data_IF_404489170091
#
_entry.id   IF_404489170091
#
_cell.length_a   1.000
_cell.length_b   1.000
_cell.length_c   1.000
_cell.angle_alpha   90.00
_cell.angle_beta   90.00
_cell.angle_gamma   90.00
#
_symmetry.space_group_name_H-M   'P 1'
#
loop_
_entity.id
_entity.type
_entity.pdbx_description
1 polymer ?
#
# COMPACT_ATOMS: atom_id res chain seq x y z
N UNK A 1 34.75 7.99 -5.61
CA UNK A 1 32.96 8.17 -6.37
C UNK A 1 33.32 8.98 -8.00
N UNK A 2 32.85 8.23 -8.62
CA UNK A 2 32.81 9.21 -10.01
C UNK A 2 31.53 10.37 -9.82
N UNK A 3 32.27 11.21 -10.60
CA UNK A 3 31.17 12.24 -10.53
C UNK A 3 29.60 11.94 -11.23
N UNK A 4 29.52 10.97 -11.95
CA UNK A 4 27.76 10.93 -12.40
C UNK A 4 27.31 10.05 -11.04
N UNK A 5 28.08 9.42 -9.46
CA UNK A 5 27.73 8.71 -8.52
C UNK A 5 27.48 9.90 -7.88
N UNK A 6 28.33 11.14 -7.96
CA UNK A 6 28.04 12.23 -6.91
C UNK A 6 26.74 13.12 -7.36
N UNK A 7 26.35 13.48 -8.27
CA UNK A 7 25.21 13.99 -9.12
C UNK A 7 24.07 13.28 -8.68
N UNK A 8 24.12 11.95 -8.97
CA UNK A 8 23.15 11.24 -8.36
C UNK A 8 22.95 11.54 -7.30
N UNK A 9 23.72 10.74 -5.83
CA UNK A 9 23.30 10.86 -4.85
C UNK A 9 23.23 12.52 -4.41
N UNK A 10 23.65 13.68 -4.88
CA UNK A 10 23.18 14.57 -4.90
C UNK A 10 21.68 15.50 -4.75
N UNK A 11 21.65 14.93 -6.40
CA UNK A 11 19.32 14.70 -6.59
C UNK A 11 18.98 14.25 -6.12
N UNK A 12 19.34 12.76 -5.25
CA UNK A 12 18.14 12.01 -4.81
C UNK A 12 18.23 12.73 -3.24
N UNK A 13 19.14 12.95 -2.38
CA UNK A 13 19.17 13.57 -1.27
C UNK A 13 18.70 14.82 -1.20
N UNK A 14 18.40 15.75 -2.36
CA UNK A 14 17.58 16.82 -2.49
C UNK A 14 16.21 16.73 -2.65
N UNK A 15 16.10 15.78 -3.52
CA UNK A 15 14.68 15.42 -3.79
C UNK A 15 14.10 14.61 -2.72
N UNK A 16 14.34 13.66 -1.97
CA UNK A 16 14.37 13.38 -0.65
C UNK A 16 14.25 14.63 0.43
N UNK A 17 15.06 15.39 0.97
CA UNK A 17 14.78 16.55 1.56
C UNK A 17 13.91 17.67 1.23
N UNK A 18 13.57 18.07 -0.02
CA UNK A 18 12.29 19.19 -0.66
C UNK A 18 11.14 18.17 -0.21
N UNK A 19 10.66 17.00 0.00
CA UNK A 19 9.85 16.15 0.45
C UNK A 19 9.61 16.20 1.75
N UNK A 20 10.51 15.98 2.70
CA UNK A 20 10.55 15.82 4.14
C UNK A 20 10.32 17.26 4.71
N UNK A 21 10.90 18.25 4.14
CA UNK A 21 10.67 19.33 4.38
C UNK A 21 9.07 20.29 3.93
N UNK A 22 8.57 19.48 3.22
CA UNK A 22 6.76 19.54 2.95
C UNK A 22 7.09 21.15 1.93
N UNK A 23 8.04 21.19 1.53
CA UNK A 23 8.24 22.38 0.51
C UNK A 23 7.96 22.43 -0.78
N UNK A 24 7.73 21.16 -1.45
CA UNK A 24 7.26 21.26 -2.83
C UNK A 24 6.26 20.01 -2.64
N UNK A 25 5.27 19.61 -3.44
CA UNK A 25 4.98 18.53 -3.59
C UNK A 25 5.65 17.66 -4.17
N UNK A 26 5.51 16.33 -3.61
CA UNK A 26 6.14 14.88 -4.17
C UNK A 26 6.42 14.96 -5.04
N UNK A 27 5.02 15.11 -5.88
CA UNK A 27 5.59 14.72 -7.37
C UNK A 27 6.11 15.63 -8.14
N UNK A 28 6.09 16.87 -8.03
CA UNK A 28 7.10 17.80 -8.87
C UNK A 28 8.69 17.45 -8.17
N UNK A 29 8.67 17.38 -6.94
CA UNK A 29 10.08 17.04 -6.36
C UNK A 29 11.04 15.73 -7.08
N UNK A 30 10.04 14.59 -7.26
CA UNK A 30 10.29 13.60 -8.10
C UNK A 30 11.02 13.92 -9.71
N UNK A 31 9.62 14.76 -10.00
CA UNK A 31 10.36 15.37 -11.48
C UNK A 31 11.14 15.76 -11.88
N UNK A 32 11.30 17.02 -11.16
CA UNK A 32 12.29 17.91 -10.96
C UNK A 32 13.78 17.43 -10.90
N UNK A 33 13.76 16.20 -9.84
CA UNK A 33 14.83 15.38 -9.70
C UNK A 33 15.34 14.50 -11.24
N UNK A 34 14.11 13.54 -11.77
CA UNK A 34 14.05 12.87 -12.75
C UNK A 34 14.98 13.38 -14.40
N UNK A 35 14.27 14.87 -14.37
CA UNK A 35 14.39 16.09 -15.20
C UNK A 35 15.83 16.42 -15.40
N UNK A 36 16.42 17.00 -14.08
CA UNK A 36 18.29 16.96 -13.73
C UNK A 36 18.84 16.01 -14.23
N UNK A 37 18.40 14.56 -13.87
CA UNK A 37 19.43 13.46 -14.05
C UNK A 37 19.69 13.10 -15.77
N UNK A 38 18.29 13.80 -16.56
CA UNK A 38 17.95 13.38 -17.94
C UNK A 38 18.98 14.72 -18.64
N UNK A 39 18.88 15.81 -17.94
CA UNK A 39 19.85 16.99 -18.47
C UNK A 39 21.40 16.82 -18.46
N UNK A 40 21.31 15.97 -17.14
CA UNK A 40 22.63 15.96 -16.91
C UNK A 40 23.13 14.58 -17.98
N UNK A 41 22.48 14.32 -18.59
CA UNK A 41 22.80 12.47 -19.60
C UNK A 41 23.23 11.27 -18.46
N UNK A 42 22.48 11.14 -17.40
CA UNK A 42 22.68 9.98 -16.55
C UNK A 42 21.91 9.21 -17.03
N UNK A 43 20.50 9.62 -17.07
CA UNK A 43 19.32 9.01 -17.76
C UNK A 43 19.13 9.13 -18.77
N UNK A 44 19.34 7.98 -19.99
CA UNK A 44 19.29 7.99 -21.37
C UNK A 44 17.60 7.34 -21.15
N UNK A 45 17.65 7.11 -22.49
CA UNK A 45 16.74 6.41 -22.95
C UNK A 45 15.83 4.74 -22.91
N UNK A 46 17.25 4.49 -22.44
CA UNK A 46 17.17 2.86 -21.98
C UNK A 46 16.83 3.25 -20.60
N UNK A 47 17.51 4.04 -20.17
CA UNK A 47 17.06 3.60 -18.48
C UNK A 47 16.22 4.34 -18.24
N UNK A 48 15.52 5.09 -18.75
CA UNK A 48 14.07 5.29 -18.38
C UNK A 48 12.90 4.16 -19.12
N UNK A 49 13.71 3.64 -19.95
CA UNK A 49 12.78 2.33 -20.09
C UNK A 49 12.68 1.03 -19.18
N UNK A 50 13.58 1.41 -19.18
CA UNK A 50 14.15 0.08 -17.60
C UNK A 50 13.26 0.41 -16.42
N UNK A 51 13.38 1.56 -16.06
CA UNK A 51 12.19 2.67 -14.95
C UNK A 51 10.86 2.53 -15.11
N UNK A 52 10.24 2.40 -16.64
CA UNK A 52 9.23 2.15 -16.89
C UNK A 52 8.58 0.96 -16.60
N UNK A 53 9.85 -0.18 -17.15
CA UNK A 53 9.10 -1.41 -16.85
C UNK A 53 9.56 -2.39 -15.47
N UNK A 54 10.50 -1.51 -14.50
CA UNK A 54 10.55 -1.70 -13.03
C UNK A 54 9.56 -1.38 -12.34
N UNK A 55 8.63 -0.22 -12.72
CA UNK A 55 7.71 0.41 -12.30
C UNK A 55 6.43 -0.06 -13.17
N UNK A 56 6.31 -0.63 -13.84
CA UNK A 56 5.11 -1.40 -14.40
C UNK A 56 4.51 -2.30 -13.48
N UNK A 57 4.76 -3.20 -13.15
CA UNK A 57 4.03 -4.04 -12.07
C UNK A 57 3.60 -3.27 -10.70
N UNK A 58 3.99 -2.62 -10.03
CA UNK A 58 3.45 -1.82 -8.77
C UNK A 58 2.85 -0.71 -9.13
N UNK A 59 2.99 -0.30 -10.22
CA UNK A 59 2.07 0.79 -10.81
C UNK A 59 0.65 -0.02 -11.42
N UNK A 60 0.28 -0.79 -11.77
CA UNK A 60 -0.58 -1.76 -12.47
C UNK A 60 -1.65 -1.85 -11.23
N UNK A 61 -0.61 -2.54 -9.78
CA UNK A 61 -0.91 -3.09 -8.69
C UNK A 61 -1.85 -2.10 -7.88
N UNK A 62 -1.04 -0.72 -8.07
CA UNK A 62 -1.52 0.27 -7.06
C UNK A 62 -2.95 1.21 -7.70
N UNK A 63 -3.11 1.24 -9.34
CA UNK A 63 -3.88 1.82 -10.11
C UNK A 63 -4.87 0.69 -9.76
N UNK A 64 -5.02 -0.59 -10.23
CA UNK A 64 -5.87 -1.63 -9.66
C UNK A 64 -6.48 -1.65 -8.95
N UNK A 65 -6.20 -1.60 -7.80
CA UNK A 65 -6.29 -1.29 -6.28
C UNK A 65 -7.47 0.04 -6.26
N UNK A 66 -6.98 0.75 -6.26
CA UNK A 66 -7.56 2.30 -6.36
C UNK A 66 -8.55 2.28 -6.98
N UNK A 67 -9.08 1.92 -8.44
CA UNK A 67 -10.04 1.92 -9.12
C UNK A 67 -10.91 0.97 -8.36
N UNK A 68 -10.74 -0.12 -8.18
CA UNK A 68 -11.56 -1.13 -7.59
C UNK A 68 -12.17 -0.94 -6.08
N UNK A 69 -11.26 0.24 -5.34
CA UNK A 69 -11.94 0.65 -4.25
C UNK A 69 -12.38 1.93 -4.43
N UNK A 70 -12.36 2.26 -5.10
CA UNK A 70 -13.51 4.07 -5.80
C UNK A 70 -14.66 3.14 -6.10
N UNK A 71 -14.48 2.23 -6.92
CA UNK A 71 -16.58 1.54 -7.37
C UNK A 71 -16.81 1.18 -6.03
N UNK A 72 -16.81 0.99 -5.11
CA UNK A 72 -17.12 0.72 -4.07
C UNK A 72 -17.61 2.14 -3.20
N UNK A 73 -16.66 2.77 -3.44
CA UNK A 73 -17.42 4.42 -2.43
C UNK A 73 -18.74 4.68 -2.69
N UNK A 74 -19.30 4.94 -4.13
CA UNK A 74 -20.04 5.53 -4.50
C UNK A 74 -21.52 4.57 -3.78
N UNK A 75 -21.14 3.36 -3.61
CA UNK A 75 -22.44 2.28 -3.11
C UNK A 75 -22.80 2.26 -1.65
N UNK A 76 -22.37 3.69 -0.98
CA UNK A 76 -22.80 3.40 0.37
C UNK A 76 -22.46 2.73 1.13
N UNK A 77 -21.38 1.15 0.96
CA UNK A 77 -21.09 0.42 1.42
C UNK A 77 -20.37 0.82 2.83
N UNK A 78 -19.67 1.69 2.80
CA UNK A 78 -18.69 2.36 3.78
C UNK A 78 -19.26 3.18 4.48
N UNK A 79 -20.44 4.06 4.28
CA UNK A 79 -21.54 4.89 5.13
C UNK A 79 -21.92 3.47 6.34
N UNK A 80 -22.52 2.40 5.66
CA UNK A 80 -23.00 1.47 6.15
C UNK A 80 -22.03 0.59 7.29
N UNK A 81 -21.08 0.09 7.05
CA UNK A 81 -19.82 -0.59 7.82
C UNK A 81 -19.31 0.76 8.37
N UNK A 82 -19.69 1.88 8.59
CA UNK A 82 -19.36 3.12 9.77
C UNK A 82 -20.69 3.03 10.70
N UNK A 83 -21.95 2.94 10.22
CA UNK A 83 -23.07 3.36 11.37
C UNK A 83 -23.04 2.02 11.79
N UNK A 84 -22.73 0.63 11.18
CA UNK A 84 -22.32 -0.39 12.16
C UNK A 84 -21.80 -0.59 12.83
N UNK A 85 -20.29 -0.44 12.43
CA UNK A 85 -19.06 0.02 13.44
C UNK A 85 -19.46 0.54 15.03
N UNK A 86 -20.16 2.23 14.37
CA UNK A 86 -20.28 2.79 15.64
C UNK A 86 -21.08 2.42 16.67
N UNK A 87 -22.30 1.66 16.37
CA UNK A 87 -23.53 0.61 17.00
C UNK A 87 -22.62 -0.34 17.68
N UNK A 88 -21.83 -1.02 16.99
CA UNK A 88 -20.65 -2.07 17.93
C UNK A 88 -19.89 -1.24 19.15
N UNK A 89 -19.56 -0.16 18.59
CA UNK A 89 -18.58 0.42 19.77
C UNK A 89 -19.05 0.37 21.41
N UNK A 90 -20.52 0.08 21.16
CA UNK A 90 -21.61 1.02 22.85
C UNK A 90 -21.18 2.17 22.89
N UNK A 91 -20.43 2.85 22.51
CA UNK A 91 -19.89 4.32 23.45
C UNK A 91 -18.96 4.44 23.93
N UNK A 92 -18.07 2.90 24.19
CA UNK A 92 -17.25 2.47 24.96
C UNK A 92 -15.87 2.95 23.97
N UNK A 93 -14.75 3.91 24.27
CA UNK A 93 -13.69 4.35 23.41
C UNK A 93 -12.64 3.08 23.32
N UNK A 94 -12.26 2.15 24.35
CA UNK A 94 -11.89 0.92 23.78
C UNK A 94 -12.19 0.04 22.56
N UNK A 95 -13.79 -0.11 22.94
CA UNK A 95 -13.97 -0.72 21.74
C UNK A 95 -14.14 -0.37 20.29
N UNK A 96 -14.11 0.91 20.31
CA UNK A 96 -13.98 2.11 19.02
C UNK A 96 -12.36 1.75 18.55
N UNK A 97 -11.40 2.11 19.59
CA UNK A 97 -10.02 1.72 19.36
C UNK A 97 -9.69 0.08 18.67
N UNK A 98 -10.10 -0.82 19.59
CA UNK A 98 -10.17 -2.24 18.96
C UNK A 98 -10.95 -2.45 17.22
N UNK A 99 -11.90 -1.66 17.03
CA UNK A 99 -12.49 -1.74 16.25
C UNK A 99 -12.13 -1.30 14.55
N UNK A 100 -11.48 -0.49 14.73
CA UNK A 100 -10.62 0.49 14.09
C UNK A 100 -9.32 -0.39 14.03
N UNK A 101 -8.79 -0.96 14.80
CA UNK A 101 -7.67 -2.01 14.39
C UNK A 101 -8.29 -2.58 13.01
N UNK A 102 -9.17 -3.48 13.87
CA UNK A 102 -9.84 -5.48 13.06
C UNK A 102 -10.10 -4.25 11.78
N UNK A 103 -11.41 -3.51 11.54
CA UNK A 103 -11.84 -2.63 10.33
C UNK A 103 -10.56 -2.52 9.37
N UNK A 104 -9.31 -1.52 9.83
CA UNK A 104 -8.20 -1.14 8.92
C UNK A 104 -8.00 -2.50 8.44
N UNK A 105 -7.41 -3.22 9.65
CA UNK A 105 -6.66 -4.25 9.12
C UNK A 105 -7.17 -4.65 7.94
N UNK A 106 -8.37 -5.29 7.90
CA UNK A 106 -9.14 -5.81 6.89
C UNK A 106 -9.17 -5.03 5.73
N UNK A 107 -9.64 -4.50 5.61
CA UNK A 107 -9.66 -3.29 4.60
C UNK A 107 -8.57 -3.27 3.73
N UNK A 108 -7.30 -2.81 4.53
CA UNK A 108 -6.23 -2.75 3.66
C UNK A 108 -5.68 -4.02 3.15
N UNK A 109 -5.62 -5.02 3.79
CA UNK A 109 -5.29 -6.39 3.40
C UNK A 109 -5.61 -6.56 2.02
N UNK A 110 -7.04 -5.56 1.44
CA UNK A 110 -7.29 -5.77 -0.30
C UNK A 110 -7.31 -4.66 -0.74
N UNK A 111 -7.55 -3.48 0.07
CA UNK A 111 -7.25 -2.09 -0.69
C UNK A 111 -6.12 -1.15 -0.47
N UNK A 112 -5.61 -0.47 -1.42
CA UNK A 112 -4.62 0.27 -0.92
C UNK A 112 -4.74 1.51 0.64
N UNK A 113 -2.88 1.30 1.09
CA UNK A 113 -3.12 1.65 2.32
C UNK A 113 -3.67 3.27 2.50
N UNK A 114 -3.53 4.00 1.77
CA UNK A 114 -3.70 5.53 1.48
C UNK A 114 -4.88 5.63 0.66
N UNK A 115 -5.38 5.02 0.48
CA UNK A 115 -7.52 5.00 -0.27
C UNK A 115 -7.96 4.62 1.20
N UNK A 116 -7.75 3.58 1.40
CA UNK A 116 -8.50 3.21 3.15
C UNK A 116 -8.78 4.21 3.87
N UNK A 117 -6.95 4.70 4.50
CA UNK A 117 -7.43 5.78 5.14
C UNK A 117 -8.27 7.27 4.84
N UNK A 118 -8.06 7.15 3.93
CA UNK A 118 -9.32 8.34 3.00
C UNK A 118 -10.60 8.06 3.10
N UNK A 119 -10.74 6.88 3.16
CA UNK A 119 -12.40 6.60 2.86
C UNK A 119 -12.31 6.34 4.14
N UNK A 120 -12.01 5.82 5.38
CA UNK A 120 -12.32 5.30 6.64
C UNK A 120 -12.02 7.05 7.25
N UNK A 121 -11.31 7.92 7.09
CA UNK A 121 -11.17 9.36 7.60
C UNK A 121 -12.60 9.96 7.91
N UNK A 122 -13.98 9.87 6.96
CA UNK A 122 -15.08 10.74 7.67
C UNK A 122 -15.89 9.51 8.73
N UNK A 123 -15.52 8.56 8.51
CA UNK A 123 -16.28 7.48 9.89
C UNK A 123 -15.40 7.45 11.08
N UNK A 124 -13.94 7.74 10.94
CA UNK A 124 -13.50 7.90 12.47
C UNK A 124 -13.86 9.10 12.69
N UNK A 125 -13.61 10.39 12.16
CA UNK A 125 -14.10 11.64 12.81
C UNK A 125 -15.46 11.65 13.20
N UNK A 126 -16.30 10.70 12.46
CA UNK A 126 -18.12 11.52 13.03
C UNK A 126 -17.82 10.53 14.30
N UNK A 127 -17.35 9.16 14.42
CA UNK A 127 -17.03 8.86 15.82
C UNK A 127 -17.03 9.23 16.79
N UNK A 128 -15.84 9.73 16.65
CA UNK A 128 -14.89 10.64 17.63
C UNK A 128 -15.70 11.40 17.97
N UNK A 129 -16.28 12.48 16.93
CA UNK A 129 -17.45 13.23 17.64
C UNK A 129 -18.58 12.89 18.66
N UNK A 130 -19.30 11.43 17.91
CA UNK A 130 -20.05 11.24 19.23
C UNK A 130 -19.52 10.95 20.28
N UNK A 131 -18.12 10.29 20.38
CA UNK A 131 -17.41 9.85 21.66
C UNK A 131 -16.93 10.50 22.44
N UNK A 132 -17.27 12.44 22.32
CA UNK A 132 -16.70 13.38 22.67
C UNK A 132 -15.09 13.19 22.87
N UNK A 133 -14.38 13.01 21.70
CA UNK A 133 -13.21 12.74 21.62
C UNK A 133 -12.39 13.46 20.22
N UNK A 134 -10.97 13.94 20.51
CA UNK A 134 -10.19 13.97 20.10
C UNK A 134 -9.93 13.38 18.61
N UNK A 135 -10.25 13.46 17.06
CA UNK A 135 -9.68 12.50 15.91
C UNK A 135 -8.70 12.32 16.13
N UNK A 136 -7.53 13.23 16.32
CA UNK A 136 -6.12 13.19 15.77
C UNK A 136 -5.38 11.90 15.93
N UNK A 137 -5.43 11.51 17.50
CA UNK A 137 -5.21 10.73 17.54
C UNK A 137 -5.65 9.39 17.18
N UNK A 138 -6.77 9.13 17.01
CA UNK A 138 -7.32 7.56 16.39
C UNK A 138 -7.00 7.53 14.77
N UNK A 139 -6.72 8.76 14.11
CA UNK A 139 -6.11 9.08 12.91
C UNK A 139 -4.86 8.94 12.45
N UNK A 140 -4.21 9.37 13.68
CA UNK A 140 -2.09 9.10 13.51
C UNK A 140 -2.17 7.10 13.56
N UNK A 141 -3.12 6.89 14.67
CA UNK A 141 -3.11 5.23 15.13
C UNK A 141 -3.68 4.16 14.07
N UNK A 142 -4.72 4.93 13.03
CA UNK A 142 -4.70 4.67 12.04
C UNK A 142 -4.41 4.59 10.86
N UNK A 143 -3.44 5.59 10.68
CA UNK A 143 -2.22 5.56 9.29
C UNK A 143 -1.02 4.72 10.21
N UNK A 144 -0.93 4.43 11.08
CA UNK A 144 0.09 3.17 11.81
C UNK A 144 -0.36 1.88 11.57
N UNK A 145 -1.99 1.81 11.47
CA UNK A 145 -2.45 0.62 11.61
C UNK A 145 -2.26 -0.03 9.85
N UNK A 146 -2.65 0.60 9.15
CA UNK A 146 -2.59 0.90 7.55
C UNK A 146 -1.27 0.15 7.05
N UNK A 147 -0.18 1.37 7.52
CA UNK A 147 0.94 0.68 7.33
C UNK A 147 1.49 -1.03 7.83
N UNK A 148 0.85 -1.30 8.72
CA UNK A 148 1.46 -2.41 9.61
C UNK A 148 0.38 -3.63 8.81
N UNK A 149 -0.83 -3.26 8.29
CA UNK A 149 -1.82 -4.41 7.71
C UNK A 149 -1.40 -4.48 6.07
N UNK A 150 -1.07 -3.32 5.99
CA UNK A 150 -0.53 -3.02 4.01
C UNK A 150 0.42 -4.55 4.27
N UNK A 151 1.20 -4.83 5.20
CA UNK A 151 2.16 -6.17 5.11
C UNK A 151 1.20 -7.72 5.05
N UNK A 152 0.25 -7.78 5.34
CA UNK A 152 -0.42 -8.97 5.70
C UNK A 152 -0.88 -9.55 3.93
N UNK A 153 -0.57 -8.76 2.74
CA UNK A 153 -0.90 -9.59 1.63
C UNK A 153 0.22 -8.46 1.20
N UNK A 154 0.55 -9.35 -0.35
CA UNK A 154 1.53 -8.86 -0.97
C UNK A 154 1.05 -7.43 -2.21
N UNK A 155 -0.10 -7.26 -1.98
CA UNK A 155 -1.17 -6.25 -2.72
C UNK A 155 -1.25 -4.72 -2.23
N UNK A 156 -1.10 -4.62 -0.66
CA UNK A 156 -1.10 -3.96 -0.23
C UNK A 156 -0.27 -2.35 -0.19
N UNK A 157 0.31 -2.77 -0.59
CA UNK A 157 1.59 -1.86 -0.87
C UNK A 157 2.15 -1.95 -1.72
N UNK A 158 3.09 -0.87 -2.91
CA UNK A 158 3.84 -1.20 -4.39
C UNK A 158 5.20 -1.86 -3.87
N UNK A 159 5.63 -1.53 -2.58
CA UNK A 159 7.08 -1.67 -2.28
C UNK A 159 7.60 -3.00 -1.68
N UNK A 160 6.36 -3.46 -0.86
CA UNK A 160 5.90 -4.84 -0.43
C UNK A 160 5.62 -5.67 -1.52
N UNK A 161 5.40 -5.20 -2.71
CA UNK A 161 5.37 -6.02 -4.15
C UNK A 161 6.23 -5.78 -4.85
N UNK A 162 6.93 -4.78 -4.71
CA UNK A 162 8.63 -4.49 -5.57
C UNK A 162 9.68 -5.83 -4.76
N UNK A 163 9.79 -5.83 -3.33
CA UNK A 163 10.43 -6.74 -3.14
C UNK A 163 10.13 -7.96 -3.26
N UNK A 164 9.07 -8.09 -2.68
CA UNK A 164 8.43 -9.84 -3.60
C UNK A 164 8.98 -10.12 -4.44
N UNK A 165 8.29 -9.40 -5.51
CA UNK A 165 8.72 -9.71 -6.49
C UNK A 165 10.30 -9.56 -7.27
N UNK A 166 11.08 -9.68 -6.88
CA UNK A 166 12.97 -8.70 -6.85
C UNK A 166 13.00 -10.38 -6.39
N UNK A 167 12.69 -11.04 -4.94
CA UNK A 167 12.81 -12.40 -4.82
C UNK A 167 12.38 -13.55 -5.26
N UNK A 168 11.33 -13.18 -6.47
CA UNK A 168 10.62 -13.94 -7.24
C UNK A 168 9.86 -15.00 -6.01
N UNK A 169 8.86 -14.43 -5.41
CA UNK A 169 7.70 -14.84 -4.50
C UNK A 169 6.72 -14.04 -4.59
N UNK A 170 5.51 -16.08 -4.95
CA UNK A 170 4.69 -16.32 -5.04
C UNK A 170 3.53 -14.75 -4.38
N UNK A 171 2.53 -14.92 -4.65
CA UNK A 171 1.07 -14.26 -3.85
C UNK A 171 0.84 -15.33 -2.72
N UNK A 172 0.54 -16.72 -2.89
CA UNK A 172 0.68 -17.39 -1.85
C UNK A 172 1.92 -18.19 -0.94
N UNK A 173 3.08 -17.49 -1.24
CA UNK A 173 4.03 -17.88 -0.75
C UNK A 173 4.09 -16.55 0.70
N UNK A 174 4.39 -15.77 -0.19
CA UNK A 174 4.04 -14.27 0.58
C UNK A 174 3.35 -14.32 1.85
N UNK A 175 1.57 -15.00 1.07
CA UNK A 175 1.13 -14.89 2.37
C UNK A 175 1.19 -16.05 3.83
N UNK A 176 2.18 -17.05 3.08
CA UNK A 176 2.28 -17.80 4.26
C UNK A 176 3.61 -17.87 5.16
N UNK A 177 4.32 -17.15 4.72
CA UNK A 177 5.71 -16.47 4.81
C UNK A 177 5.77 -14.92 6.32
N UNK A 178 5.05 -14.52 5.44
CA UNK A 178 5.37 -12.90 5.47
C UNK A 178 4.30 -12.73 6.44
N UNK A 179 2.84 -12.82 5.70
CA UNK A 179 2.18 -12.05 6.27
C UNK A 179 1.49 -12.41 8.11
N UNK A 180 2.23 -13.67 8.93
CA UNK A 180 2.41 -13.66 9.90
C UNK A 180 3.20 -12.14 10.73
N UNK A 181 4.34 -11.97 10.11
CA UNK A 181 4.72 -10.98 10.18
C UNK A 181 4.22 -9.75 10.56
N UNK A 182 3.26 -9.61 9.50
CA UNK A 182 2.16 -8.20 9.39
C UNK A 182 1.12 -8.42 10.79
N UNK A 183 0.89 -9.32 11.00
CA UNK A 183 -0.17 -9.82 12.13
C UNK A 183 0.57 -9.74 13.01
N UNK A 184 1.55 -10.11 13.77
CA UNK A 184 2.52 -9.66 14.64
C UNK A 184 2.22 -8.47 14.98
N UNK A 185 2.86 -7.73 14.26
CA UNK A 185 3.09 -6.45 14.39
C UNK A 185 1.97 -5.39 14.28
N UNK A 186 0.36 -5.93 13.87
CA UNK A 186 -0.51 -5.63 14.22
C UNK A 186 -0.86 -6.25 15.95
N UNK A 187 -0.37 -7.28 16.20
CA UNK A 187 -0.66 -7.78 17.39
C UNK A 187 0.09 -7.05 18.64
N UNK A 188 1.34 -6.33 18.28
CA UNK A 188 2.46 -5.28 18.96
C UNK A 188 1.43 -4.40 19.44
N UNK A 189 1.06 -3.14 18.28
CA UNK A 189 0.04 -2.38 18.41
C UNK A 189 -0.93 -1.95 19.03
N UNK A 190 -1.50 -3.64 19.07
CA UNK A 190 -2.82 -3.63 20.50
C UNK A 190 -2.79 -3.30 21.59
N UNK A 191 -1.95 -3.86 22.65
CA UNK A 191 -1.25 -3.56 23.77
C UNK A 191 -0.48 -2.29 23.92
N UNK A 192 -0.34 -1.64 22.90
CA UNK A 192 0.34 -0.13 23.41
C UNK A 192 -0.50 0.98 22.95
N UNK A 193 -1.80 0.35 22.73
CA UNK A 193 -3.45 1.17 22.08
C UNK A 193 -3.83 2.34 23.69
N UNK A 194 -3.51 1.35 24.96
CA UNK A 194 -3.88 2.16 25.98
C UNK A 194 -3.16 2.79 26.93
N UNK A 195 -2.07 2.72 26.40
CA UNK A 195 -1.05 3.77 26.81
C UNK A 195 -0.60 4.93 25.93
N UNK A 196 -0.68 4.64 24.63
CA UNK A 196 -0.63 5.91 23.40
C UNK A 196 -2.10 6.61 23.66
N UNK A 197 -3.05 6.23 23.52
CA UNK A 197 -4.31 6.58 23.35
C UNK A 197 -5.14 6.72 24.56
N UNK A 198 -4.68 6.71 26.00
CA UNK A 198 -5.16 6.37 27.19
C UNK A 198 -6.50 7.17 27.20
N UNK A 199 -6.42 8.63 27.15
CA UNK A 199 -7.48 9.41 26.72
C UNK A 199 -9.03 9.15 25.89
N UNK A 200 -8.71 8.36 24.75
CA UNK A 200 -10.00 7.78 24.26
C UNK A 200 -10.34 6.64 24.79
N UNK A 201 -8.87 5.67 25.44
CA UNK A 201 -9.41 4.18 25.93
C UNK A 201 -10.40 4.30 26.94
N UNK A 202 -10.29 4.66 27.92
CA UNK A 202 -11.05 4.80 29.36
C UNK A 202 -12.21 5.79 29.12
N UNK A 203 -12.85 6.39 27.76
CA UNK A 203 -13.85 7.11 27.38
C UNK A 203 -14.89 6.04 27.36
N UNK A 204 -16.47 6.68 27.92
CA UNK A 204 -17.73 5.86 27.91
C UNK A 204 -18.55 6.93 28.13
N UNK A 205 -19.28 6.66 27.01
CA UNK A 205 -20.57 7.63 26.82
C UNK A 205 -21.63 6.85 26.14
N UNK A 206 -23.03 7.47 26.42
CA UNK A 206 -24.04 7.14 26.04
C UNK A 206 -24.08 7.73 24.39
N UNK A 207 -24.23 6.48 23.82
CA UNK A 207 -24.96 6.83 22.45
C UNK A 207 -26.48 7.04 22.22
N UNK A 208 -26.66 7.88 20.69
CA UNK A 208 -27.77 8.02 20.46
C UNK A 208 -28.62 6.98 20.20
N UNK A 209 -29.41 7.19 20.75
CA UNK A 209 -30.62 5.61 20.86
C UNK A 209 -30.81 5.42 18.94
N UNK A 210 -30.79 6.42 17.88
CA UNK A 210 -31.14 6.17 16.82
C UNK A 210 -30.10 6.85 15.57
N UNK A 211 -29.58 5.10 16.17
CA UNK A 211 -28.17 4.80 14.96
C UNK A 211 -28.84 3.55 14.14
N UNK A 212 -30.15 4.27 13.28
CA UNK A 212 -30.13 3.12 12.36
C UNK A 212 -29.23 2.83 11.26
N UNK A 213 -28.63 1.97 11.07
CA UNK A 213 -27.93 1.98 9.66
C UNK A 213 -28.94 2.10 8.49
N UNK A 214 -28.45 3.73 7.76
CA UNK A 214 -29.18 3.99 6.42
C UNK A 214 -29.39 2.47 5.56
N UNK A 215 -30.20 2.24 4.10
CA UNK A 215 -29.95 1.42 3.60
C UNK A 215 -28.90 1.56 2.74
N UNK A 216 -28.67 0.70 2.26
CA UNK A 216 -27.55 1.08 0.92
C UNK A 216 -28.30 1.49 0.29
N UNK A 217 -27.66 2.72 -0.33
CA UNK A 217 -27.98 3.52 -1.75
C UNK A 217 -28.26 2.31 -2.31
N UNK A 218 -27.55 1.67 -3.24
CA UNK A 218 -27.46 0.96 -4.46
C UNK A 218 -27.15 -0.55 -3.69
N UNK A 219 -27.85 -1.43 -3.55
CA UNK A 219 -27.53 -2.83 -3.16
C UNK A 219 -27.07 -3.82 -4.37
N UNK A 220 -27.31 -3.75 -5.61
CA UNK A 220 -26.96 -4.50 -6.63
C UNK A 220 -25.51 -3.93 -6.96
N UNK A 221 -24.94 -2.89 -7.17
CA UNK A 221 -24.02 -2.18 -7.32
C UNK A 221 -22.89 -2.95 -6.41
N UNK A 222 -23.50 -2.67 -4.96
CA UNK A 222 -22.46 -2.91 -3.51
C UNK A 222 -22.25 -4.45 -3.80
N UNK A 223 -23.32 -4.97 -4.65
CA UNK A 223 -22.71 -6.57 -4.34
C UNK A 223 -22.15 -7.31 -5.75
N UNK A 224 -22.34 -6.43 -6.49
CA UNK A 224 -21.27 -6.34 -8.04
C UNK A 224 -19.89 -6.21 -8.08
N UNK A 225 -19.79 -5.04 -6.95
CA UNK A 225 -18.19 -4.44 -6.59
C UNK A 225 -17.51 -5.17 -6.06
N UNK A 226 -18.04 -6.02 -4.96
CA UNK A 226 -17.84 -6.74 -3.78
C UNK A 226 -17.60 -7.77 -4.45
N UNK A 227 -18.39 -8.40 -5.80
CA UNK A 227 -17.93 -9.39 -6.54
C UNK A 227 -17.06 -9.03 -7.06
N UNK A 228 -16.47 -8.04 -7.77
CA UNK A 228 -15.75 -7.90 -8.33
C UNK A 228 -14.24 -8.33 -7.55
N UNK A 229 -14.00 -7.75 -6.40
CA UNK A 229 -13.21 -7.73 -5.50
C UNK A 229 -13.11 -8.96 -4.94
N UNK A 230 -13.94 -9.55 -4.66
CA UNK A 230 -13.79 -11.15 -4.52
C UNK A 230 -13.33 -11.99 -5.58
N UNK A 231 -13.29 -11.59 -6.85
CA UNK A 231 -13.08 -12.30 -7.88
C UNK A 231 -11.21 -12.17 -7.56
N UNK A 232 -11.19 -10.31 -7.98
CA UNK A 232 -9.60 -10.00 -7.74
C UNK A 232 -8.94 -10.79 -6.87
N UNK A 233 -9.03 -11.05 -5.62
CA UNK A 233 -8.38 -11.95 -4.64
C UNK A 233 -8.39 -13.10 -4.98
N UNK A 234 -9.30 -13.83 -5.70
CA UNK A 234 -9.74 -15.53 -5.72
C UNK A 234 -8.25 -14.94 -6.99
N UNK A 235 -8.31 -14.49 -8.31
CA UNK A 235 -7.49 -14.43 -9.29
C UNK A 235 -6.04 -14.32 -8.62
N UNK A 236 -5.81 -13.33 -7.44
CA UNK A 236 -4.51 -13.43 -6.74
C UNK A 236 -3.97 -14.78 -6.36
N UNK A 237 -5.04 -15.24 -5.48
CA UNK A 237 -4.66 -16.83 -5.12
C UNK A 237 -3.92 -17.35 -5.81
N UNK A 238 -5.05 -17.72 -6.97
CA UNK A 238 -5.28 -18.64 -7.67
C UNK A 238 -4.22 -18.44 -8.97
N UNK A 239 -4.39 -17.58 -9.33
CA UNK A 239 -3.54 -16.50 -11.20
C UNK A 239 -2.56 -17.28 -11.50
N UNK A 240 -1.58 -17.46 -10.72
CA UNK A 240 -0.24 -18.56 -10.83
C UNK A 240 -0.46 -19.56 -11.00
N UNK A 241 -1.57 -20.52 -10.38
CA UNK A 241 -1.31 -21.85 -10.82
C UNK A 241 -2.30 -22.27 -12.14
N UNK A 242 -2.82 -20.70 -12.53
CA UNK A 242 -3.87 -21.11 -13.99
C UNK A 242 -2.36 -21.39 -15.29
N UNK A 243 -3.33 -21.81 -16.19
CA UNK A 243 -1.81 -22.31 -17.34
C UNK A 243 -1.78 -21.65 -18.14
N UNK A 244 -2.21 -20.35 -17.85
CA UNK A 244 -1.23 -18.52 -18.49
C UNK A 244 -1.05 -18.14 -17.37
N UNK A 245 -0.41 -18.19 -16.40
CA UNK A 245 -0.06 -17.87 -15.13
C UNK A 245 0.06 -16.53 -15.20
N UNK A 246 -1.07 -15.93 -14.26
CA UNK A 246 -1.26 -14.61 -14.44
C UNK A 246 -0.75 -14.12 -13.22
N UNK A 247 0.20 -13.33 -13.21
CA UNK A 247 0.75 -12.38 -12.23
C UNK A 247 0.19 -11.35 -11.30
N UNK A 248 0.69 -11.20 -10.55
CA UNK A 248 -0.33 -10.19 -9.80
C UNK A 248 -0.89 -8.71 -10.45
N UNK A 249 0.20 -8.38 -11.09
CA UNK A 249 -0.28 -6.88 -11.63
C UNK A 249 -1.11 -6.86 -13.00
N UNK A 250 -1.03 -8.42 -13.45
CA UNK A 250 -2.32 -8.38 -14.83
C UNK A 250 -3.69 -8.36 -13.86
N UNK A 251 -3.64 -9.20 -13.31
CA UNK A 251 -4.99 -9.34 -12.15
C UNK A 251 -5.80 -8.45 -11.82
N UNK A 252 -4.77 -6.85 -11.14
CA UNK A 252 -5.43 -5.82 -11.30
C UNK A 252 -5.69 -4.90 -11.98
N UNK A 253 -5.06 -5.29 -13.44
CA UNK A 253 -5.64 -4.67 -14.24
C UNK A 253 -7.22 -5.50 -14.74
N UNK A 254 -7.00 -6.74 -15.01
CA UNK A 254 -8.24 -7.49 -14.96
C UNK A 254 -9.72 -6.82 -13.99
N UNK A 255 -8.99 -6.73 -12.62
CA UNK A 255 -10.32 -6.56 -11.87
C UNK A 255 -10.17 -5.14 -11.81
N UNK A 256 -9.87 -3.66 -11.99
CA UNK A 256 -9.77 -2.55 -12.87
C UNK A 256 -11.08 -2.70 -13.56
N UNK A 257 -10.36 -3.50 -14.98
CA UNK A 257 -11.36 -3.14 -15.92
C UNK A 257 -12.48 -4.01 -15.97
N UNK A 258 -12.80 -5.01 -14.74
CA UNK A 258 -14.52 -5.67 -14.61
C UNK A 258 -15.10 -4.58 -13.47
N UNK A 259 -14.20 -3.46 -12.73
CA UNK A 259 -14.44 -2.67 -12.12
C UNK A 259 -15.51 -1.61 -12.76
N UNK A 260 -14.38 -1.09 -13.83
CA UNK A 260 -15.04 0.24 -15.08
C UNK A 260 -16.24 -0.56 -15.86
N UNK A 261 -16.05 -1.90 -15.74
CA UNK A 261 -17.51 -2.75 -16.64
C UNK A 261 -19.01 -2.32 -15.78
N UNK A 262 -18.25 -2.86 -14.32
CA UNK A 262 -19.74 -2.90 -13.42
C UNK A 262 -20.24 -1.17 -13.62
N UNK A 263 -19.29 -0.28 -13.70
CA UNK A 263 -19.41 1.07 -13.31
C UNK A 263 -20.69 1.96 -14.62
N UNK A 264 -20.00 1.47 -15.59
CA UNK A 264 -20.27 1.83 -17.32
C UNK A 264 -21.84 1.02 -17.47
N UNK A 265 -21.82 -0.46 -17.33
CA UNK A 265 -23.21 -0.79 -17.45
C UNK A 265 -24.04 -0.15 -16.29
N UNK A 266 -23.94 -0.04 -14.85
CA UNK A 266 -24.93 0.40 -14.31
C UNK A 266 -25.42 1.96 -15.02
N UNK A 267 -24.88 2.61 -15.68
CA UNK A 267 -25.00 4.11 -16.21
C UNK A 267 -24.78 4.58 -14.57
N UNK A 268 -24.31 4.79 -13.96
CA UNK A 268 -24.15 5.54 -12.33
C UNK A 268 -23.47 6.79 -12.57
N UNK A 269 -22.47 6.75 -13.16
CA UNK A 269 -20.97 7.87 -13.30
C UNK A 269 -20.41 7.35 -14.51
N UNK A 270 -19.99 8.50 -15.30
CA UNK A 270 -19.16 8.36 -16.34
C UNK A 270 -17.84 7.93 -15.55
N UNK A 271 -17.20 6.72 -16.24
CA UNK A 271 -15.53 6.43 -16.46
C UNK A 271 -14.10 7.52 -16.07
N UNK A 272 -14.75 8.61 -16.29
CA UNK A 272 -14.43 9.69 -16.15
C UNK A 272 -14.05 10.26 -14.36
N UNK A 273 -14.96 9.95 -13.98
CA UNK A 273 -15.64 10.20 -12.16
C UNK A 273 -14.37 9.28 -11.81
N UNK A 274 -14.26 8.14 -11.86
CA UNK A 274 -13.86 7.04 -11.13
C UNK A 274 -12.16 7.65 -11.63
N UNK A 275 -11.89 7.79 -12.76
CA UNK A 275 -10.73 8.07 -12.87
C UNK A 275 -10.03 9.30 -12.39
N UNK A 276 -10.71 10.18 -12.47
CA UNK A 276 -10.30 12.12 -11.68
C UNK A 276 -9.76 11.00 -10.20
N UNK A 277 -10.92 10.42 -9.41
CA UNK A 277 -10.97 10.52 -8.26
C UNK A 277 -9.51 9.69 -7.92
N UNK A 278 -8.53 8.95 -9.22
CA UNK A 278 -7.48 8.32 -8.49
C UNK A 278 -6.29 9.33 -7.69
N UNK A 279 -5.77 8.79 -7.12
CA UNK A 279 -4.44 9.47 -6.45
C UNK A 279 -3.45 9.48 -7.71
N UNK A 280 -3.54 10.28 -8.42
CA UNK A 280 -2.35 10.25 -9.64
C UNK A 280 -1.20 11.01 -9.50
N UNK A 281 -1.40 11.34 -8.11
CA UNK A 281 0.00 12.38 -7.52
C UNK A 281 0.92 11.50 -7.33
N UNK A 282 0.30 9.95 -6.57
CA UNK A 282 0.93 8.83 -5.55
C UNK A 282 1.56 8.04 -7.42
N UNK A 283 0.84 7.73 -8.24
CA UNK A 283 0.98 7.06 -9.40
C UNK A 283 1.96 7.93 -10.35
N UNK A 284 2.57 8.96 -10.18
CA UNK A 284 3.17 9.94 -10.57
C UNK A 284 4.68 9.87 -9.94
N UNK A 285 4.24 10.23 -8.95
CA UNK A 285 5.76 10.03 -7.94
C UNK A 285 6.32 8.79 -7.96
N UNK A 286 5.61 7.70 -7.79
CA UNK A 286 6.10 6.39 -7.40
C UNK A 286 6.70 6.07 -9.25
N UNK A 287 6.29 6.70 -10.43
CA UNK A 287 6.93 6.73 -11.64
C UNK A 287 8.36 6.92 -11.68
N UNK A 288 8.22 8.16 -11.51
CA UNK A 288 9.31 9.20 -11.47
C UNK A 288 10.43 8.44 -9.85
N UNK A 289 10.00 8.05 -9.00
CA UNK A 289 11.05 7.61 -7.79
C UNK A 289 11.54 6.04 -8.79
N UNK A 290 11.20 5.37 -9.60
CA UNK A 290 11.50 4.38 -10.09
C UNK A 290 12.77 4.30 -11.16
N UNK A 291 12.39 6.07 -11.52
CA UNK A 291 13.59 6.28 -12.49
C UNK A 291 15.03 6.94 -11.79
N UNK A 292 13.97 7.61 -10.57
CA UNK A 292 15.21 7.86 -9.75
C UNK A 292 15.99 6.92 -9.08
N UNK A 293 15.45 5.42 -8.65
CA UNK A 293 16.25 4.27 -8.02
C UNK A 293 17.01 3.96 -9.22
N UNK A 294 16.44 3.68 -10.48
CA UNK A 294 17.44 3.27 -11.77
C UNK A 294 18.37 3.39 -12.34
N UNK A 295 18.75 5.18 -11.74
CA UNK A 295 19.52 6.10 -11.85
C UNK A 295 21.02 5.49 -10.20
N UNK A 296 20.58 5.05 -9.40
CA UNK A 296 21.34 4.44 -8.25
C UNK A 296 21.79 2.97 -9.12
N UNK A 297 20.89 2.27 -9.51
CA UNK A 297 21.46 1.04 -9.88
C UNK A 297 22.21 0.75 -10.85
N UNK A 298 22.30 2.19 -11.77
CA UNK A 298 23.50 2.31 -12.80
C UNK A 298 24.93 2.31 -12.44
N UNK A 299 25.14 3.40 -11.19
CA UNK A 299 26.42 4.13 -10.93
C UNK A 299 26.87 3.27 -9.95
N UNK A 300 26.87 1.93 -9.69
CA UNK A 300 27.14 1.32 -8.92
C UNK A 300 27.47 1.11 -7.06
N UNK A 301 26.86 2.33 -6.81
CA UNK A 301 26.52 2.84 -5.89
C UNK A 301 25.92 2.08 -4.52
N UNK A 302 24.92 1.46 -4.84
CA UNK A 302 25.06 0.26 -4.12
C UNK A 302 25.68 -0.83 -4.02
N UNK A 303 26.52 -1.18 -5.08
CA UNK A 303 27.75 -2.56 -4.24
C UNK A 303 29.04 -1.58 -3.71
N UNK A 304 29.33 -0.64 -4.01
CA UNK A 304 30.17 0.35 -3.18
C UNK A 304 29.36 0.36 -1.66
N UNK A 305 28.67 0.83 -1.31
CA UNK A 305 28.08 0.65 0.25
C UNK A 305 27.92 -0.94 0.26
N UNK A 306 27.65 -2.15 -0.54
CA UNK A 306 27.82 -3.49 -0.09
C UNK A 306 29.16 -3.65 0.21
N UNK A 307 30.17 -3.36 -0.75
CA UNK A 307 31.44 -3.39 -0.44
C UNK A 307 32.09 -2.71 1.19
N UNK A 308 31.48 -1.60 1.62
CA UNK A 308 31.99 -0.97 2.36
C UNK A 308 30.93 -1.90 3.91
N UNK A 309 29.81 -1.38 3.76
CA UNK A 309 28.91 -2.68 4.65
C UNK A 309 29.69 -3.95 5.16
N UNK A 310 30.09 -4.61 4.06
CA UNK A 310 31.30 -5.95 3.82
C UNK A 310 32.39 -6.07 5.06
N UNK A 311 32.95 -4.84 4.18
CA UNK A 311 34.57 -4.72 5.15
C UNK A 311 34.48 -3.93 6.80
N UNK A 312 33.05 -3.17 6.94
CA UNK A 312 32.81 -3.07 8.08
C UNK A 312 32.26 -4.08 9.29
N UNK A 313 31.30 -4.99 8.63
CA UNK A 313 30.92 -5.88 9.31
C UNK A 313 31.75 -7.25 9.33
N UNK A 314 32.39 -7.83 8.05
CA UNK A 314 33.21 -8.66 8.25
C UNK A 314 31.86 -9.97 7.71
N UNK A 315 32.70 -11.38 8.01
CA UNK A 315 31.75 -12.43 7.24
C UNK A 315 30.76 -12.73 8.27
N UNK A 316 31.14 -12.14 9.84
CA UNK A 316 30.50 -12.33 10.79
C UNK A 316 28.85 -12.35 11.23
N UNK A 317 28.25 -12.35 10.22
CA UNK A 317 26.74 -12.23 10.39
C UNK A 317 26.19 -13.41 9.76
N UNK A 318 26.71 -14.64 10.08
CA UNK A 318 26.09 -15.66 9.85
C UNK A 318 25.39 -16.33 11.15
N UNK A 319 25.46 -15.75 12.69
CA UNK A 319 23.98 -15.96 13.38
C UNK A 319 22.92 -15.41 13.09
N UNK A 320 22.53 -14.62 12.55
CA UNK A 320 21.04 -13.75 12.03
C UNK A 320 20.45 -14.72 11.14
N UNK A 321 21.42 -15.09 10.66
CA UNK A 321 20.46 -16.02 9.65
C UNK A 321 20.69 -17.62 9.63
N UNK A 322 20.41 -17.68 11.36
CA UNK A 322 20.66 -18.90 12.06
C UNK A 322 18.90 -19.71 11.56
N UNK A 323 18.33 -19.50 10.69
CA UNK A 323 16.73 -20.45 9.99
C UNK A 323 16.99 -20.81 8.98
N UNK A 324 18.16 -20.22 8.40
CA UNK A 324 17.85 -20.83 6.88
C UNK A 324 18.81 -21.93 6.63
N UNK A 325 19.10 -22.69 7.29
CA UNK A 325 19.56 -23.83 6.69
C UNK A 325 18.70 -25.24 6.18
N UNK A 326 18.67 -24.65 4.76
CA UNK A 326 17.86 -25.60 3.45
C UNK A 326 18.56 -25.19 2.24
N UNK A 327 19.77 -24.88 1.66
CA UNK A 327 19.92 -24.74 0.51
C UNK A 327 21.87 -24.64 0.66
N UNK A 328 22.17 -25.94 0.20
CA UNK A 328 23.55 -26.33 0.07
C UNK A 328 24.25 -26.24 -1.34
N UNK A 329 25.18 -25.37 -1.38
CA UNK A 329 25.84 -24.53 -2.89
C UNK A 329 26.62 -25.50 -3.49
N UNK A 330 25.82 -26.82 -4.01
CA UNK A 330 26.53 -27.30 -4.89
C UNK A 330 25.32 -28.10 -6.41
N UNK A 331 25.11 -27.60 -7.13
CA UNK A 331 25.10 -27.32 -8.48
C UNK A 331 24.12 -26.51 -9.15
N UNK A 332 25.20 -26.48 -10.49
CA UNK A 332 24.35 -25.62 -11.39
C UNK A 332 24.25 -24.23 -12.04
N UNK A 333 25.20 -23.51 -11.96
CA UNK A 333 25.77 -22.87 -13.05
C UNK A 333 26.91 -22.69 -14.39
N UNK A 334 26.05 -22.91 -15.06
CA UNK A 334 26.89 -23.13 -16.60
C UNK A 334 25.97 -22.25 -17.38
N UNK A 335 26.25 -21.42 -17.71
CA UNK A 335 25.70 -20.45 -18.55
C UNK A 335 25.81 -20.96 -20.26
N UNK A 336 24.42 -20.88 -21.23
CA UNK A 336 24.87 -20.34 -22.88
C UNK A 336 25.26 -19.60 -23.15
#
# INVERSE_FOLDING_TARGET
MDLQSIIILAVFAGVILAIAVNRVDMTLAAMLGVSTLIVCGILTEREVLNAVRAAGGPLSLLFGGMVVARTLEPTGIFEQIGIRFLSATKGSGKRFLLGVVVLVSVLCAFLPNATTVILLAPIIIRITKELDVDFVGPMVVTAIISNSAGLLTLIGDPATFLVGSSIGMTFAQYLQRVSLGGLLNILVLVPLLPVVLKDVWHVQRVLPADLQPKPLRRPLMAALSLLVLVAMILLFMFGEYLPTHIVPPAVAIIGATLALLVIYGAKIEPVESVLKDIDWKTLLFLLFMFALVEAFNKTGVIQGLSLGFYKWFGINLVPVAGSARACSPTSRWSPP
#
